data_IF_612392064709
#
_entry.id   IF_612392064709
#
_cell.length_a   1.000
_cell.length_b   1.000
_cell.length_c   1.000
_cell.angle_alpha   90.00
_cell.angle_beta   90.00
_cell.angle_gamma   90.00
#
_symmetry.space_group_name_H-M   'P 1'
#
loop_
_entity.id
_entity.type
_entity.pdbx_description
1 polymer ?
#
# COMPACT_ATOMS: atom_id res chain seq x y z
N UNK A 1 37.00 -9.85 -0.79
CA UNK A 1 38.25 -9.23 -2.13
C UNK A 1 37.14 -10.22 -2.72
N UNK A 2 37.11 -9.44 -4.27
CA UNK A 2 36.55 -9.34 -5.64
C UNK A 2 37.13 -9.38 -6.79
N UNK A 3 37.47 -10.51 -7.36
CA UNK A 3 38.48 -10.38 -8.32
C UNK A 3 37.91 -11.73 -9.84
N UNK A 4 37.33 -10.45 -10.83
CA UNK A 4 36.16 -11.15 -11.51
C UNK A 4 35.20 -11.79 -11.22
N UNK A 5 35.25 -13.08 -11.19
CA UNK A 5 34.05 -14.45 -10.83
C UNK A 5 34.14 -14.78 -9.94
N UNK A 6 35.83 -14.31 -8.90
CA UNK A 6 36.69 -14.94 -7.66
C UNK A 6 35.70 -14.36 -6.42
N UNK A 7 35.41 -14.98 -5.65
CA UNK A 7 34.55 -13.95 -4.20
C UNK A 7 35.30 -14.32 -3.39
N UNK A 8 36.17 -14.14 -2.34
CA UNK A 8 36.84 -14.44 -0.95
C UNK A 8 36.14 -13.21 0.10
N UNK A 9 35.57 -14.12 1.25
CA UNK A 9 34.74 -13.30 2.38
C UNK A 9 35.49 -13.60 3.67
N UNK A 10 36.24 -12.46 3.95
CA UNK A 10 36.69 -13.30 5.72
C UNK A 10 36.05 -11.86 6.86
N UNK A 11 35.93 -12.51 7.97
CA UNK A 11 35.71 -11.68 9.08
C UNK A 11 37.04 -12.09 10.12
N UNK A 12 37.25 -11.17 10.63
CA UNK A 12 38.23 -11.25 11.87
C UNK A 12 39.60 -12.31 11.40
N UNK A 13 40.10 -11.82 9.90
CA UNK A 13 41.04 -12.76 9.43
C UNK A 13 40.87 -14.11 9.00
N UNK A 14 39.43 -14.55 9.34
CA UNK A 14 38.54 -16.13 9.38
C UNK A 14 38.02 -16.03 7.90
N UNK A 15 38.76 -17.24 6.63
CA UNK A 15 37.80 -16.54 5.90
C UNK A 15 36.43 -17.95 5.84
N UNK A 16 35.09 -16.91 5.75
CA UNK A 16 34.27 -17.83 5.71
C UNK A 16 33.27 -18.71 4.42
N UNK A 17 33.82 -18.19 2.90
CA UNK A 17 33.71 -18.25 1.79
C UNK A 17 34.46 -17.86 0.71
N UNK A 18 35.36 -18.76 -0.01
CA UNK A 18 35.78 -18.76 -1.19
C UNK A 18 35.70 -19.06 -2.06
N UNK A 19 35.12 -18.58 -3.42
CA UNK A 19 34.13 -19.32 -3.94
C UNK A 19 34.24 -18.51 -5.53
N UNK A 20 34.30 -19.57 -6.51
CA UNK A 20 33.84 -18.62 -8.00
C UNK A 20 32.32 -18.66 -8.50
N UNK A 21 32.16 -17.88 -8.50
CA UNK A 21 30.20 -17.58 -9.11
C UNK A 21 30.13 -18.01 -10.71
N UNK A 22 29.32 -18.16 -11.01
CA UNK A 22 28.68 -17.58 -12.56
C UNK A 22 28.85 -16.51 -13.23
N UNK A 23 28.47 -15.44 -12.05
CA UNK A 23 28.69 -14.19 -12.86
C UNK A 23 29.63 -13.43 -12.24
N UNK A 24 30.43 -12.99 -13.75
CA UNK A 24 31.91 -12.25 -13.86
C UNK A 24 31.05 -10.47 -12.93
N UNK A 25 31.85 -10.27 -12.00
CA UNK A 25 31.59 -9.17 -11.51
C UNK A 25 31.45 -7.89 -12.74
N UNK A 26 30.56 -7.08 -13.72
CA UNK A 26 30.52 -6.85 -14.73
C UNK A 26 30.82 -4.67 -13.87
N UNK A 27 31.06 -4.47 -12.60
CA UNK A 27 31.54 -3.33 -12.14
C UNK A 27 29.95 -3.16 -11.71
N UNK A 28 30.10 -2.02 -11.04
CA UNK A 28 28.62 -1.23 -10.34
C UNK A 28 29.21 -0.48 -9.16
N UNK A 29 27.81 -0.66 -8.30
CA UNK A 29 28.04 0.45 -7.18
C UNK A 29 28.39 -0.72 -5.84
N UNK A 30 29.39 -0.17 -5.29
CA UNK A 30 29.53 -0.72 -3.90
C UNK A 30 28.33 -0.43 -3.12
N UNK A 31 27.79 -1.29 -2.20
CA UNK A 31 27.26 -0.81 -1.32
C UNK A 31 26.57 -1.75 -0.02
N UNK A 32 26.92 -1.20 1.60
CA UNK A 32 26.42 -1.94 2.43
C UNK A 32 24.86 -2.07 2.68
N UNK A 33 24.20 -3.32 3.65
CA UNK A 33 22.93 -2.83 3.99
C UNK A 33 23.15 -4.10 4.86
N UNK A 34 22.27 -3.53 6.08
CA UNK A 34 21.52 -4.47 7.02
C UNK A 34 20.77 -4.43 7.39
N UNK A 35 20.08 -5.43 7.57
CA UNK A 35 18.53 -5.95 8.54
C UNK A 35 18.08 -5.74 9.72
N UNK A 36 19.25 -5.32 10.21
CA UNK A 36 19.13 -5.03 12.14
C UNK A 36 20.10 -3.70 12.40
N UNK A 37 19.48 -2.98 12.80
CA UNK A 37 20.65 -1.80 13.35
C UNK A 37 22.02 -2.06 13.36
N UNK A 38 22.92 -1.68 12.81
CA UNK A 38 24.42 -2.04 12.63
C UNK A 38 24.91 -0.22 12.70
N UNK A 39 26.49 -0.28 12.89
CA UNK A 39 27.12 1.04 12.82
C UNK A 39 28.33 0.30 11.59
N UNK A 40 28.73 1.08 10.95
CA UNK A 40 29.39 0.93 9.71
C UNK A 40 30.93 2.41 9.93
N UNK A 41 32.23 1.44 10.57
CA UNK A 41 32.85 2.37 10.68
C UNK A 41 33.25 3.42 9.39
N UNK A 42 33.68 2.36 8.39
CA UNK A 42 34.38 3.06 6.95
C UNK A 42 33.94 1.93 5.90
N UNK A 43 33.85 2.54 5.16
CA UNK A 43 34.25 1.66 3.71
C UNK A 43 35.05 2.01 2.73
N UNK A 44 36.52 1.07 2.18
CA UNK A 44 37.45 1.46 1.60
C UNK A 44 37.26 0.63 0.18
N UNK A 45 37.32 1.71 -0.82
CA UNK A 45 37.27 0.91 -2.02
C UNK A 45 38.43 1.85 -2.63
N UNK A 46 39.12 0.51 -3.12
CA UNK A 46 40.12 1.04 -3.58
C UNK A 46 40.30 0.34 -5.45
N UNK A 47 40.87 1.27 -6.04
CA UNK A 47 40.88 0.75 -7.93
C UNK A 47 42.40 1.98 -8.19
N UNK A 48 42.42 0.77 -9.46
CA UNK A 48 43.81 1.80 -10.56
C UNK A 48 43.50 2.96 -11.20
N UNK A 49 44.12 4.06 -10.82
CA UNK A 49 44.16 5.35 -11.55
C UNK A 49 43.63 4.56 -12.84
N UNK A 50 43.85 4.24 -13.17
CA UNK A 50 42.98 3.99 -14.81
C UNK A 50 41.76 3.06 -14.82
N UNK A 51 41.73 2.69 -14.07
CA UNK A 51 40.10 1.99 -13.40
C UNK A 51 39.45 2.99 -13.13
N UNK A 52 39.93 4.55 -12.16
CA UNK A 52 39.41 5.53 -11.53
C UNK A 52 38.85 6.25 -12.67
N UNK A 53 39.52 6.40 -13.72
CA UNK A 53 39.55 7.49 -14.78
C UNK A 53 38.54 6.95 -16.02
N UNK A 54 38.52 5.40 -15.80
CA UNK A 54 37.70 4.96 -17.11
C UNK A 54 36.16 5.25 -16.20
N UNK A 55 35.73 4.76 -14.98
CA UNK A 55 34.74 4.91 -13.98
C UNK A 55 33.55 6.24 -14.04
N UNK A 56 35.17 7.04 -13.90
CA UNK A 56 34.48 8.82 -13.89
C UNK A 56 33.92 9.37 -15.77
N UNK A 57 35.12 8.72 -16.30
CA UNK A 57 34.21 8.82 -17.68
C UNK A 57 32.87 8.51 -18.26
N UNK A 58 32.65 7.47 -17.82
CA UNK A 58 31.35 6.57 -18.03
C UNK A 58 30.51 7.48 -17.38
N UNK A 59 30.89 7.55 -16.09
CA UNK A 59 29.80 8.27 -14.78
C UNK A 59 29.56 9.65 -15.72
N UNK A 60 30.53 10.18 -16.21
CA UNK A 60 30.14 11.95 -16.47
C UNK A 60 29.45 12.16 -18.27
N UNK A 61 29.70 10.88 -18.91
CA UNK A 61 28.81 10.17 -20.10
C UNK A 61 27.25 10.06 -19.87
N UNK A 62 27.42 9.24 -19.03
CA UNK A 62 26.05 8.49 -18.31
C UNK A 62 25.26 10.20 -17.92
N UNK A 63 25.87 11.01 -17.35
CA UNK A 63 24.90 12.03 -16.75
C UNK A 63 25.17 13.34 -17.69
N UNK A 64 26.04 13.01 -19.04
CA UNK A 64 25.91 14.34 -20.17
C UNK A 64 24.28 13.97 -20.66
N UNK A 65 24.05 12.32 -20.64
CA UNK A 65 22.81 11.36 -21.30
C UNK A 65 21.92 12.09 -21.10
N UNK A 66 21.68 11.64 -19.46
CA UNK A 66 20.63 12.42 -18.66
C UNK A 66 20.38 13.84 -18.96
N UNK A 67 21.02 14.84 -18.88
CA UNK A 67 20.99 16.01 -18.95
C UNK A 67 20.63 16.11 -20.09
N UNK A 68 20.63 15.78 -21.38
CA UNK A 68 20.32 15.57 -22.77
C UNK A 68 18.76 15.52 -22.70
N UNK A 69 18.67 13.96 -22.15
CA UNK A 69 17.36 13.92 -22.10
C UNK A 69 16.24 14.17 -21.26
N UNK A 70 16.88 14.86 -20.47
CA UNK A 70 15.66 15.98 -19.05
C UNK A 70 15.54 17.39 -19.81
N UNK A 71 16.32 17.51 -20.94
CA UNK A 71 16.29 19.07 -21.65
C UNK A 71 14.98 19.03 -22.55
N UNK A 72 14.68 17.68 -22.77
CA UNK A 72 13.46 17.50 -23.32
C UNK A 72 12.16 18.10 -22.91
N UNK A 73 12.65 17.73 -21.59
CA UNK A 73 11.33 17.53 -20.78
C UNK A 73 11.16 18.74 -19.70
N UNK A 74 9.77 19.37 -19.46
CA UNK A 74 9.76 20.85 -18.78
C UNK A 74 10.10 20.48 -17.27
N UNK A 75 10.97 20.81 -16.53
CA UNK A 75 11.46 21.11 -15.12
C UNK A 75 10.31 21.46 -14.45
N UNK A 76 10.20 20.20 -13.44
CA UNK A 76 10.06 19.94 -12.19
C UNK A 76 9.51 21.35 -11.32
N UNK A 77 9.07 21.94 -10.57
CA UNK A 77 9.57 22.79 -9.90
C UNK A 77 8.43 22.42 -8.34
N UNK A 78 8.60 22.79 -7.68
CA UNK A 78 8.15 22.82 -6.16
C UNK A 78 7.41 23.41 -5.74
N UNK A 79 5.53 23.10 -5.71
CA UNK A 79 4.68 23.66 -5.78
C UNK A 79 4.72 23.89 -4.31
N UNK A 80 4.49 23.65 -3.89
CA UNK A 80 4.20 23.27 -2.26
C UNK A 80 4.72 22.34 -1.03
N UNK A 81 5.14 22.61 -0.11
CA UNK A 81 5.90 21.67 0.83
C UNK A 81 4.75 22.05 2.74
N UNK A 82 4.06 21.05 2.92
CA UNK A 82 3.19 20.86 3.90
C UNK A 82 4.11 19.97 4.80
N UNK A 83 4.17 21.01 6.30
CA UNK A 83 4.43 20.02 7.24
C UNK A 83 3.11 18.81 7.99
N UNK A 84 3.31 17.98 7.96
CA UNK A 84 2.50 16.69 8.58
C UNK A 84 1.78 16.83 10.12
N UNK A 85 2.79 17.59 10.76
CA UNK A 85 2.79 17.81 12.05
C UNK A 85 2.71 16.30 12.73
N UNK A 86 3.38 15.56 12.19
CA UNK A 86 3.70 14.13 12.67
C UNK A 86 2.35 13.55 13.14
N UNK A 87 1.51 13.98 12.17
CA UNK A 87 0.15 13.30 12.30
C UNK A 87 0.22 12.14 11.18
N UNK A 88 1.41 11.33 10.30
CA UNK A 88 1.09 10.46 9.66
C UNK A 88 2.53 10.63 8.68
N UNK A 89 2.33 9.93 7.51
CA UNK A 89 3.24 9.58 6.56
C UNK A 89 2.92 9.75 5.36
N UNK A 90 3.56 10.37 4.31
CA UNK A 90 2.52 10.49 3.02
C UNK A 90 2.38 9.15 1.90
N UNK A 91 2.78 8.19 2.66
CA UNK A 91 2.36 6.88 1.83
C UNK A 91 0.61 6.65 2.32
N UNK A 92 0.29 7.04 3.26
CA UNK A 92 -1.10 7.32 3.44
C UNK A 92 -2.23 8.26 3.81
N UNK A 93 -1.81 8.85 2.63
CA UNK A 93 -2.65 10.11 2.33
C UNK A 93 -3.89 10.11 0.87
N UNK A 94 -5.03 10.54 1.00
CA UNK A 94 -5.73 10.80 -0.20
C UNK A 94 -6.21 12.05 0.50
N UNK A 95 -6.90 12.69 -1.05
CA UNK A 95 -7.72 13.85 -1.41
C UNK A 95 -8.90 13.85 -1.78
N UNK A 96 -9.79 14.96 -1.34
CA UNK A 96 -11.11 15.08 -1.60
C UNK A 96 -11.36 16.51 -1.36
N UNK A 97 -13.29 17.06 -1.56
CA UNK A 97 -13.39 17.90 -1.33
C UNK A 97 -14.41 17.79 -0.26
N UNK A 98 -13.75 17.68 0.78
CA UNK A 98 -14.51 17.61 2.36
C UNK A 98 -15.56 19.28 2.49
N UNK A 99 -14.63 20.53 2.18
CA UNK A 99 -15.36 21.18 1.99
C UNK A 99 -16.43 21.75 1.43
N UNK A 100 -16.80 21.07 0.10
CA UNK A 100 -17.67 21.35 -1.22
C UNK A 100 -17.23 22.98 -1.62
N UNK A 101 -16.24 23.12 -1.49
CA UNK A 101 -15.63 24.73 -2.19
C UNK A 101 -14.94 24.48 -2.94
N UNK A 102 -14.68 23.26 -3.83
CA UNK A 102 -13.57 23.16 -4.76
C UNK A 102 -12.79 23.51 -4.63
N UNK A 103 -12.06 23.25 -3.45
CA UNK A 103 -10.58 23.39 -3.62
C UNK A 103 -10.58 21.71 -2.76
N UNK A 104 -9.36 21.33 -3.22
CA UNK A 104 -9.01 20.29 -2.23
C UNK A 104 -8.54 20.43 -0.92
N UNK A 105 -8.67 18.78 -0.13
CA UNK A 105 -8.72 19.00 1.34
C UNK A 105 -7.97 17.24 1.43
N UNK A 106 -6.88 17.24 2.07
CA UNK A 106 -6.00 16.28 2.24
C UNK A 106 -6.24 14.91 3.42
N UNK A 107 -6.55 13.96 3.65
CA UNK A 107 -6.55 12.85 4.97
C UNK A 107 -5.40 11.93 5.21
N UNK A 108 -5.10 12.15 5.89
CA UNK A 108 -3.48 11.16 6.28
C UNK A 108 -4.11 10.22 7.46
N UNK A 109 -3.82 9.47 6.79
CA UNK A 109 -3.91 7.93 8.36
C UNK A 109 -2.76 7.67 9.06
N UNK A 110 -2.47 7.56 10.63
CA UNK A 110 -1.68 7.09 11.07
C UNK A 110 -1.73 5.93 11.44
N UNK A 111 -0.98 5.20 11.58
CA UNK A 111 -1.22 3.36 12.21
C UNK A 111 -0.68 3.28 13.30
N UNK A 112 -1.58 2.34 14.17
CA UNK A 112 -0.72 1.81 15.34
C UNK A 112 0.48 0.89 15.27
N UNK A 113 1.15 0.42 16.16
CA UNK A 113 2.15 -0.65 16.12
C UNK A 113 1.29 -2.11 15.52
N UNK A 114 2.40 -2.61 14.58
CA UNK A 114 1.76 -3.77 14.21
C UNK A 114 1.58 -4.78 15.50
N UNK A 115 0.86 -6.00 15.23
CA UNK A 115 0.76 -6.59 16.39
C UNK A 115 1.52 -8.38 16.23
N UNK A 116 1.65 -8.21 14.89
CA UNK A 116 2.49 -9.49 14.19
C UNK A 116 3.23 -9.16 13.20
N UNK A 117 4.21 -10.24 12.17
CA UNK A 117 5.02 -9.79 11.31
C UNK A 117 4.59 -9.47 10.59
N UNK A 118 3.37 -9.90 9.64
CA UNK A 118 2.55 -9.68 8.35
C UNK A 118 1.96 -8.39 8.87
N UNK A 119 1.84 -8.08 9.78
CA UNK A 119 1.36 -6.52 9.64
C UNK A 119 -0.51 -6.69 9.71
N UNK A 120 -1.01 -6.65 10.98
CA UNK A 120 -2.18 -6.11 11.32
C UNK A 120 -1.59 -4.88 11.74
N UNK A 121 -2.12 -3.96 10.68
CA UNK A 121 -1.86 -2.44 11.15
C UNK A 121 -3.29 -2.41 11.60
N UNK A 122 -3.90 -0.88 12.56
CA UNK A 122 -5.14 -0.81 12.54
C UNK A 122 -4.81 0.96 12.80
N UNK A 123 -5.45 1.82 12.12
CA UNK A 123 -5.38 3.04 11.83
C UNK A 123 -5.75 3.41 13.53
N UNK A 124 -4.85 4.47 13.48
CA UNK A 124 -5.10 5.08 15.09
C UNK A 124 -5.51 6.25 14.86
N UNK A 125 -5.37 7.15 14.28
CA UNK A 125 -5.96 8.62 13.60
C UNK A 125 -5.94 8.43 12.62
N UNK A 126 -6.89 9.71 12.10
CA UNK A 126 -7.32 10.33 10.79
C UNK A 126 -7.28 11.91 10.93
N UNK A 127 -6.17 12.23 10.36
CA UNK A 127 -6.36 13.88 10.26
C UNK A 127 -6.47 14.41 9.18
N UNK A 128 -7.50 15.60 8.97
CA UNK A 128 -7.95 16.07 8.00
C UNK A 128 -7.07 17.59 8.07
N UNK A 129 -6.85 17.92 6.64
CA UNK A 129 -6.17 19.22 6.62
C UNK A 129 -6.29 19.55 5.23
N UNK A 130 -6.41 21.33 5.73
CA UNK A 130 -6.09 21.61 4.37
C UNK A 130 -4.86 21.97 3.41
N UNK A 131 -4.87 22.55 2.10
CA UNK A 131 -3.82 22.60 1.32
C UNK A 131 -2.76 23.53 1.92
N UNK A 132 -2.57 24.15 3.21
CA UNK A 132 -2.05 25.34 3.88
C UNK A 132 -1.40 24.03 4.77
N UNK A 133 -1.56 23.15 5.50
CA UNK A 133 -1.50 22.90 6.68
C UNK A 133 -1.76 22.84 7.46
N UNK A 134 -3.04 23.72 7.71
CA UNK A 134 -4.02 23.80 8.81
C UNK A 134 -4.78 22.33 8.89
N UNK A 135 -4.67 21.48 10.28
CA UNK A 135 -5.16 20.83 10.69
C UNK A 135 -7.14 21.53 11.18
N UNK A 136 -7.61 20.26 10.31
CA UNK A 136 -9.16 20.81 9.90
C UNK A 136 -10.01 19.80 11.39
N UNK A 137 -9.69 18.63 11.19
CA UNK A 137 -10.18 17.98 12.53
C UNK A 137 -9.23 16.56 12.40
N UNK A 138 -9.53 15.67 13.80
CA UNK A 138 -8.91 14.39 14.00
C UNK A 138 -9.91 13.32 14.79
N UNK A 139 -9.61 12.14 13.86
CA UNK A 139 -10.14 11.57 14.46
C UNK A 139 -9.82 9.99 15.11
N UNK A 140 -9.78 9.91 16.06
CA UNK A 140 -8.75 9.51 17.00
C UNK A 140 -7.60 9.75 17.70
N UNK A 141 -6.19 9.02 18.37
CA UNK A 141 -5.71 9.66 18.84
C UNK A 141 -4.10 9.21 18.04
N UNK A 142 -3.68 10.70 17.82
CA UNK A 142 -2.56 10.72 17.12
C UNK A 142 -1.58 9.99 18.09
N UNK A 143 -0.59 9.00 16.85
CA UNK A 143 0.98 8.64 18.53
C UNK A 143 1.83 9.05 17.72
N UNK A 144 2.92 9.02 18.28
CA UNK A 144 4.47 9.33 18.26
C UNK A 144 5.39 7.74 17.86
N UNK A 145 4.70 6.91 17.82
CA UNK A 145 5.26 5.63 17.62
C UNK A 145 4.66 5.23 15.74
N UNK A 146 5.32 5.87 15.63
CA UNK A 146 5.67 5.79 13.97
C UNK A 146 6.63 4.92 13.46
N UNK A 147 5.79 3.43 13.73
CA UNK A 147 6.36 2.01 13.15
C UNK A 147 6.75 1.98 12.16
N UNK A 148 7.78 2.97 10.90
CA UNK A 148 7.80 3.50 9.56
C UNK A 148 8.01 2.35 8.98
N UNK A 149 8.55 1.17 9.59
CA UNK A 149 9.74 -0.22 9.24
C UNK A 149 8.05 -1.07 9.28
N UNK A 150 6.76 -1.20 9.96
CA UNK A 150 6.06 -2.06 9.75
C UNK A 150 5.20 -1.66 9.09
N UNK A 151 4.35 -0.96 9.09
CA UNK A 151 3.20 0.24 8.37
C UNK A 151 2.99 -0.99 7.02
N UNK A 152 1.50 -1.28 6.95
CA UNK A 152 0.98 -2.11 6.31
C UNK A 152 0.29 -0.83 4.86
N UNK A 153 0.87 -1.26 3.97
CA UNK A 153 1.11 -0.43 2.64
C UNK A 153 -0.29 -0.19 2.01
N UNK A 154 -1.23 -0.94 2.36
CA UNK A 154 -2.63 -1.11 2.42
C UNK A 154 -3.36 -0.73 3.17
N UNK A 155 -3.48 0.85 3.65
CA UNK A 155 -4.99 1.11 4.38
C UNK A 155 -6.25 1.35 3.71
N UNK A 156 -6.95 0.69 4.42
CA UNK A 156 -8.39 0.88 3.86
C UNK A 156 -9.10 2.34 3.90
N UNK A 157 -8.85 3.39 3.26
CA UNK A 157 -9.07 4.64 3.49
C UNK A 157 -9.47 5.24 2.18
N UNK A 158 -10.98 5.72 1.64
CA UNK A 158 -11.24 6.20 0.47
C UNK A 158 -11.78 7.83 0.51
N UNK A 159 -11.99 8.65 -0.26
CA UNK A 159 -12.32 9.72 -0.12
C UNK A 159 -13.46 9.88 -1.08
N UNK A 160 -15.09 9.71 -0.52
CA UNK A 160 -16.08 10.05 -2.28
C UNK A 160 -16.96 10.49 -1.43
N UNK A 161 -17.44 11.20 -2.38
CA UNK A 161 -19.23 11.66 -2.04
C UNK A 161 -20.55 10.10 -2.29
N UNK A 162 -20.46 9.44 -1.12
CA UNK A 162 -20.87 8.64 -1.24
C UNK A 162 -22.89 8.79 -1.11
N UNK A 163 -22.88 9.78 -0.06
CA UNK A 163 -24.53 9.73 -0.01
C UNK A 163 -25.33 10.62 -1.18
N UNK A 164 -23.93 11.23 -1.96
CA UNK A 164 -24.53 12.52 -2.93
C UNK A 164 -24.98 13.74 -2.75
N UNK A 165 -24.77 14.34 -1.29
CA UNK A 165 -24.77 15.45 -0.59
C UNK A 165 -23.96 16.21 -0.94
N UNK A 166 -22.65 16.20 -2.16
CA UNK A 166 -21.64 17.17 -2.64
C UNK A 166 -20.71 17.76 -1.55
N UNK A 167 -20.46 16.86 -0.25
CA UNK A 167 -19.51 16.94 -0.02
C UNK A 167 -18.87 15.33 0.64
N UNK A 168 -17.33 15.27 0.00
CA UNK A 168 -17.20 13.83 0.09
C UNK A 168 -16.64 13.61 1.76
N UNK A 169 -17.15 12.58 2.02
CA UNK A 169 -16.90 11.69 3.08
C UNK A 169 -15.56 11.04 3.35
N UNK A 170 -15.30 10.14 4.12
CA UNK A 170 -14.13 9.86 4.74
C UNK A 170 -14.42 7.80 4.57
N UNK A 171 -14.51 7.06 3.78
CA UNK A 171 -14.86 6.08 4.30
C UNK A 171 -13.56 5.20 4.36
N UNK A 172 -13.13 4.44 5.82
CA UNK A 172 -12.65 3.44 6.21
C UNK A 172 -12.80 2.46 7.15
N UNK A 173 -11.60 1.73 7.61
CA UNK A 173 -11.74 0.66 8.17
C UNK A 173 -10.87 0.71 9.80
N UNK A 174 -11.24 1.12 10.78
CA UNK A 174 -10.52 0.94 11.73
C UNK A 174 -11.36 0.00 12.93
N UNK A 175 -10.37 -0.48 13.56
CA UNK A 175 -10.90 -1.56 15.02
C UNK A 175 -12.00 -2.21 14.27
N UNK A 176 -11.63 -3.23 13.71
CA UNK A 176 -12.68 -3.84 13.38
C UNK A 176 -14.03 -2.95 12.54
N UNK A 177 -14.00 -2.24 12.37
CA UNK A 177 -15.47 -1.63 12.00
C UNK A 177 -15.55 -0.75 10.71
N UNK A 178 -15.97 -0.47 9.68
CA UNK A 178 -16.16 0.13 8.84
C UNK A 178 -16.82 1.62 8.71
N UNK A 179 -16.08 2.23 8.70
CA UNK A 179 -16.54 3.47 9.32
C UNK A 179 -17.17 4.60 7.81
N UNK A 180 -18.24 5.04 7.84
CA UNK A 180 -18.34 6.60 6.97
C UNK A 180 -18.51 7.24 7.79
N UNK A 181 -17.38 8.57 7.60
CA UNK A 181 -17.19 9.96 8.51
C UNK A 181 -17.63 11.21 7.45
N UNK A 182 -18.45 12.06 8.22
CA UNK A 182 -18.51 13.21 7.67
C UNK A 182 -17.11 14.04 6.90
N UNK A 183 -16.97 14.21 6.16
CA UNK A 183 -15.37 14.88 5.83
C UNK A 183 -15.15 16.37 6.13
N UNK A 184 -16.42 16.68 6.67
CA UNK A 184 -16.09 18.44 7.37
C UNK A 184 -15.63 18.66 8.71
N UNK A 185 -16.13 17.59 9.11
CA UNK A 185 -16.07 17.31 10.66
C UNK A 185 -15.20 16.19 11.49
N UNK A 186 -15.23 15.05 10.40
CA UNK A 186 -14.91 13.96 10.70
C UNK A 186 -15.71 12.96 12.03
N UNK A 187 -16.83 13.48 12.11
CA UNK A 187 -17.63 12.55 12.93
C UNK A 187 -18.21 11.13 11.68
N UNK A 188 -18.75 10.64 13.03
CA UNK A 188 -19.00 9.42 12.20
C UNK A 188 -20.51 9.35 11.95
N UNK A 189 -20.89 8.97 10.37
CA UNK A 189 -22.24 9.17 10.00
C UNK A 189 -22.48 7.90 10.08
N UNK A 190 -21.70 6.63 9.59
CA UNK A 190 -22.03 5.18 9.61
C UNK A 190 -21.21 4.69 10.29
N UNK A 191 -21.27 3.57 11.10
CA UNK A 191 -20.46 2.34 11.27
C UNK A 191 -21.13 0.64 11.29
N UNK A 192 -20.14 -0.01 11.00
CA UNK A 192 -21.06 -1.17 10.99
C UNK A 192 -19.33 -2.16 11.54
N UNK A 193 -19.62 -3.32 11.92
CA UNK A 193 -18.46 -4.45 12.30
C UNK A 193 -18.30 -4.89 10.83
N UNK A 194 -16.73 -5.04 10.92
CA UNK A 194 -16.33 -6.02 10.14
C UNK A 194 -17.09 -7.25 9.98
N UNK A 195 -17.33 -7.65 8.53
CA UNK A 195 -17.77 -9.59 8.94
C UNK A 195 -16.85 -10.61 9.85
N UNK A 196 -17.19 -11.68 10.21
CA UNK A 196 -16.45 -12.29 10.78
C UNK A 196 -15.33 -13.06 10.34
N UNK A 197 -13.97 -13.73 10.26
CA UNK A 197 -12.68 -13.89 9.61
C UNK A 197 -13.54 -15.73 9.44
N UNK A 198 -14.33 -16.18 10.01
CA UNK A 198 -14.31 -17.38 10.29
C UNK A 198 -15.47 -18.15 9.41
N UNK A 199 -15.88 -18.76 8.52
CA UNK A 199 -17.50 -19.16 7.77
C UNK A 199 -17.47 -20.25 8.86
N UNK A 200 -18.69 -20.23 8.98
CA UNK A 200 -19.05 -21.72 9.75
C UNK A 200 -18.78 -23.13 9.35
N UNK A 201 -18.13 -22.84 7.99
CA UNK A 201 -17.76 -24.60 7.38
C UNK A 201 -16.32 -24.84 7.83
N UNK A 202 -15.82 -23.69 7.72
CA UNK A 202 -14.10 -24.07 7.73
C UNK A 202 -13.48 -23.60 8.59
N UNK A 203 -12.98 -22.29 9.08
CA UNK A 203 -12.83 -21.54 9.87
C UNK A 203 -10.74 -21.19 9.07
N UNK A 204 -10.58 -22.18 7.97
CA UNK A 204 -9.15 -21.88 7.63
C UNK A 204 -8.95 -20.91 6.62
N UNK A 205 -7.62 -20.34 6.95
CA UNK A 205 -7.43 -19.33 5.42
C UNK A 205 -6.65 -20.07 4.44
N UNK A 206 -7.75 -20.25 3.72
CA UNK A 206 -7.33 -20.68 2.41
C UNK A 206 -6.07 -19.71 1.24
N UNK A 207 -5.04 -19.95 1.36
CA UNK A 207 -4.02 -19.29 0.54
C UNK A 207 -2.82 -18.89 1.52
N UNK A 208 -3.02 -19.60 1.97
CA UNK A 208 -1.53 -19.19 3.86
C UNK A 208 -1.75 -20.07 4.43
N UNK A 209 -1.12 -21.49 3.76
CA UNK A 209 -1.21 -22.47 4.43
C UNK A 209 -0.85 -22.69 6.02
N UNK A 210 0.72 -21.60 6.16
CA UNK A 210 1.17 -21.58 7.61
C UNK A 210 1.25 -20.46 8.92
N UNK A 211 -0.12 -19.71 8.05
CA UNK A 211 -0.27 -18.59 9.12
C UNK A 211 -1.92 -18.42 9.49
N UNK A 212 -2.15 -18.92 10.57
CA UNK A 212 -3.02 -18.20 11.57
C UNK A 212 -3.82 -16.89 11.18
N UNK A 213 -4.53 -17.10 10.79
CA UNK A 213 -5.56 -15.32 11.08
C UNK A 213 -5.62 -15.31 12.59
N UNK A 214 -4.96 -14.30 13.29
CA UNK A 214 -5.71 -14.46 14.57
C UNK A 214 -6.57 -13.31 15.35
N UNK A 215 -7.36 -12.95 14.52
CA UNK A 215 -8.78 -12.16 14.49
C UNK A 215 -9.76 -12.82 14.45
N UNK A 216 -10.98 -12.83 14.99
CA UNK A 216 -12.26 -13.00 14.93
C UNK A 216 -13.19 -12.60 13.64
N UNK A 217 -12.71 -11.29 13.77
CA UNK A 217 -12.98 -10.59 12.75
C UNK A 217 -12.20 -10.22 11.57
N UNK A 218 -12.53 -9.40 9.97
CA UNK A 218 -11.67 -9.77 9.08
C UNK A 218 -11.23 -7.97 9.69
N UNK A 219 -9.95 -8.00 9.30
CA UNK A 219 -9.15 -6.28 9.60
C UNK A 219 -8.79 -6.02 8.10
N UNK A 220 -9.54 -4.96 7.61
CA UNK A 220 -9.53 -4.86 5.92
C UNK A 220 -7.89 -4.21 5.81
N UNK A 221 -7.41 -4.59 4.62
CA UNK A 221 -5.95 -3.72 4.52
C UNK A 221 -6.38 -3.06 2.87
N UNK A 222 -7.30 -3.52 2.17
CA UNK A 222 -7.85 -2.79 0.87
C UNK A 222 -9.13 -2.63 1.21
N UNK A 223 -9.37 -1.44 0.48
CA UNK A 223 -11.08 -0.53 0.09
C UNK A 223 -11.35 -0.14 -1.55
N UNK A 224 -12.35 0.00 -2.02
CA UNK A 224 -12.77 0.26 -3.00
C UNK A 224 -13.96 0.82 -3.34
N UNK A 225 -13.88 1.70 -4.04
CA UNK A 225 -16.03 2.55 -4.31
C UNK A 225 -15.70 1.81 -5.64
N UNK A 226 -16.75 1.32 -5.76
CA UNK A 226 -17.66 0.25 -6.62
C UNK A 226 -18.34 0.60 -7.00
N UNK A 227 -18.96 -0.22 -8.58
CA UNK A 227 -20.79 0.19 -8.55
C UNK A 227 -21.25 -1.00 -9.33
N UNK A 228 -21.60 -2.06 -8.15
CA UNK A 228 -22.30 -3.42 -8.70
C UNK A 228 -23.06 -3.53 -8.69
N UNK A 229 -23.99 -2.46 -7.89
CA UNK A 229 -25.81 -2.18 -8.17
C UNK A 229 -25.83 -1.62 -9.41
N UNK A 230 -25.36 -0.99 -10.39
CA UNK A 230 -25.18 -0.26 -11.76
C UNK A 230 -25.92 0.45 -11.35
N UNK A 231 -25.50 1.60 -10.30
CA UNK A 231 -26.50 3.15 -10.07
C UNK A 231 -25.34 3.68 -10.42
N UNK A 232 -26.38 4.85 -11.14
CA UNK A 232 -25.91 6.46 -11.53
C UNK A 232 -24.76 7.03 -10.96
N UNK A 233 -24.25 6.87 -9.78
CA UNK A 233 -23.02 6.86 -9.21
C UNK A 233 -22.64 5.70 -8.24
N UNK A 234 -21.44 5.14 -8.04
CA UNK A 234 -20.91 4.22 -7.57
C UNK A 234 -21.13 4.55 -6.24
N UNK A 235 -21.44 3.64 -5.27
CA UNK A 235 -21.96 3.52 -3.71
C UNK A 235 -21.67 2.38 -3.12
N UNK A 236 -21.28 1.67 -3.51
CA UNK A 236 -20.64 0.38 -2.80
C UNK A 236 -19.30 0.46 -2.57
N UNK A 237 -19.15 -0.52 -1.70
CA UNK A 237 -17.77 -0.50 -0.92
C UNK A 237 -17.36 -2.02 -0.59
N UNK A 238 -16.18 -2.05 -1.38
CA UNK A 238 -14.87 -3.16 -1.56
C UNK A 238 -14.45 -3.12 -0.42
N UNK A 239 -14.36 -4.44 0.11
CA UNK A 239 -13.56 -4.47 1.59
C UNK A 239 -12.77 -5.65 1.61
N UNK A 240 -11.22 -5.50 1.70
CA UNK A 240 -10.56 -6.88 1.76
C UNK A 240 -9.37 -7.10 2.75
N UNK A 241 -9.74 -8.55 3.29
CA UNK A 241 -8.11 -8.58 3.86
C UNK A 241 -6.84 -8.72 3.54
N UNK A 242 -6.10 -9.09 3.89
CA UNK A 242 -4.52 -9.62 3.60
C UNK A 242 -4.53 -10.21 2.41
N UNK A 243 -4.88 -11.60 2.67
CA UNK A 243 -5.02 -12.49 2.10
C UNK A 243 -5.94 -13.08 1.11
N UNK A 244 -6.98 -13.75 1.26
CA UNK A 244 -8.16 -13.89 0.66
C UNK A 244 -9.18 -13.98 0.64
N UNK A 245 -9.62 -12.90 1.46
CA UNK A 245 -11.35 -12.61 1.66
C UNK A 245 -11.66 -11.29 1.09
N UNK A 246 -12.83 -11.14 0.53
CA UNK A 246 -13.56 -9.88 0.02
C UNK A 246 -14.84 -10.30 0.05
N UNK A 247 -15.18 -8.86 0.34
CA UNK A 247 -16.54 -8.43 0.94
C UNK A 247 -17.15 -7.17 0.03
N UNK A 248 -18.59 -7.19 -0.57
CA UNK A 248 -18.87 -5.95 -1.03
C UNK A 248 -20.24 -5.87 -0.11
N UNK A 249 -19.77 -4.24 0.36
CA UNK A 249 -21.01 -3.19 0.61
C UNK A 249 -21.71 -2.54 0.00
N UNK A 250 -23.24 -2.31 1.07
CA UNK A 250 -23.69 -1.01 -0.01
C UNK A 250 -23.59 -0.19 0.97
N UNK A 251 -23.98 1.01 0.34
CA UNK A 251 -24.01 2.16 1.56
C UNK A 251 -24.36 2.66 2.40
N UNK A 252 -25.20 1.49 3.15
CA UNK A 252 -25.83 1.06 4.63
C UNK A 252 -24.31 0.33 4.96
N UNK A 253 -23.69 -0.28 4.66
CA UNK A 253 -22.43 -1.52 5.24
C UNK A 253 -22.97 -2.42 5.59
N UNK A 254 -24.07 -2.73 4.87
CA UNK A 254 -24.72 -4.19 4.89
C UNK A 254 -23.79 -5.11 3.67
N UNK A 255 -23.59 -6.34 3.75
CA UNK A 255 -22.86 -7.00 2.95
C UNK A 255 -24.03 -7.76 1.79
N UNK A 256 -23.73 -7.21 1.08
CA UNK A 256 -24.13 -7.89 -0.66
C UNK A 256 -23.35 -9.19 -1.05
N UNK A 257 -22.15 -9.49 -0.59
CA UNK A 257 -21.92 -10.72 -1.35
C UNK A 257 -20.35 -10.92 -0.65
N UNK A 258 -20.22 -11.99 -0.59
CA UNK A 258 -18.26 -12.02 -0.49
C UNK A 258 -18.17 -13.18 -1.37
N UNK A 259 -16.91 -13.03 -1.68
CA UNK A 259 -15.72 -14.30 -2.03
C UNK A 259 -14.92 -14.46 -1.42
N UNK A 260 -14.30 -15.62 -1.30
CA UNK A 260 -13.57 -15.95 -0.56
C UNK A 260 -12.27 -16.78 -1.87
N UNK A 261 -10.89 -16.54 -2.44
CA UNK A 261 -10.76 -17.21 -2.98
C UNK A 261 -9.26 -17.90 -2.78
N UNK A 262 -9.25 -18.57 -3.11
CA UNK A 262 -8.07 -20.17 -3.01
C UNK A 262 -6.76 -19.72 -3.24
N UNK A 263 -6.51 -18.67 -3.24
CA UNK A 263 -4.78 -17.70 -3.13
C UNK A 263 -4.74 -16.60 -2.72
N UNK A 264 -4.21 -15.66 -2.91
CA UNK A 264 -3.49 -14.13 -2.75
C UNK A 264 -4.62 -13.87 -3.22
N UNK A 265 -5.12 -12.59 -2.70
CA UNK A 265 -6.24 -11.27 -3.63
C UNK A 265 -4.84 -10.24 -3.98
N UNK A 266 -3.60 -10.54 -3.90
CA UNK A 266 -2.65 -9.33 -4.33
C UNK A 266 -3.27 -7.75 -2.96
N UNK A 267 -2.45 -6.95 -3.40
CA UNK A 267 -2.99 -5.76 -2.70
C UNK A 267 -3.90 -4.76 -3.34
N UNK A 268 -3.73 -4.20 -4.78
CA UNK A 268 -4.85 -3.66 -4.94
C UNK A 268 -6.51 -4.42 -5.85
N UNK A 269 -7.48 -4.51 -5.36
CA UNK A 269 -7.98 -5.25 -6.27
C UNK A 269 -8.79 -4.05 -7.50
N UNK A 270 -9.42 -4.12 -8.44
CA UNK A 270 -9.55 -3.15 -9.64
C UNK A 270 -11.51 -3.51 -9.93
N UNK A 271 -11.81 -2.78 -9.55
CA UNK A 271 -13.30 -2.87 -10.49
C UNK A 271 -13.15 -1.94 -11.12
N UNK A 272 -14.31 -2.59 -12.21
CA UNK A 272 -14.60 -2.34 -13.90
C UNK A 272 -15.64 -2.32 -14.24
N UNK A 273 -16.54 -1.98 -15.15
CA UNK A 273 -17.17 -2.40 -15.89
C UNK A 273 -16.35 -2.85 -17.27
N UNK A 274 -16.45 -3.80 -17.06
CA UNK A 274 -15.81 -4.59 -18.82
C UNK A 274 -16.50 -4.76 -19.47
N UNK A 275 -18.31 -4.98 -19.63
CA UNK A 275 -19.00 -5.25 -20.61
C UNK A 275 -20.08 -4.32 -20.88
N UNK A 276 -19.96 -3.08 -20.01
CA UNK A 276 -20.41 -1.83 -20.79
C UNK A 276 -22.11 -1.95 -19.93
N UNK A 277 -22.40 -2.99 -19.23
CA UNK A 277 -23.38 -2.68 -18.51
C UNK A 277 -24.21 -2.14 -17.76
N UNK A 278 -23.04 -1.20 -17.24
CA UNK A 278 -23.10 -0.24 -16.25
C UNK A 278 -22.93 -1.17 -14.82
N UNK A 279 -22.87 -1.80 -14.35
CA UNK A 279 -22.10 -2.77 -13.49
C UNK A 279 -20.66 -3.25 -13.72
N UNK A 280 -19.90 -2.70 -12.25
CA UNK A 280 -18.47 -3.14 -12.07
C UNK A 280 -17.69 -5.00 -12.05
N UNK A 281 -17.32 -5.23 -12.98
CA UNK A 281 -16.85 -6.54 -12.31
C UNK A 281 -15.65 -6.39 -11.01
N UNK A 282 -15.29 -7.33 -10.49
CA UNK A 282 -13.66 -7.25 -10.11
C UNK A 282 -12.29 -8.40 -10.63
N UNK A 283 -11.52 -7.92 -10.83
CA UNK A 283 -10.21 -8.24 -10.20
C UNK A 283 -9.20 -8.54 -9.22
N UNK A 284 -9.76 -8.93 -9.18
CA UNK A 284 -8.62 -9.38 -7.26
C UNK A 284 -7.96 -10.71 -7.25
N UNK A 285 -6.67 -10.47 -6.98
CA UNK A 285 -5.73 -11.27 -7.33
C UNK A 285 -5.60 -11.97 -8.53
N UNK A 286 -5.66 -13.09 -8.67
CA UNK A 286 -5.88 -13.94 -10.20
C UNK A 286 -7.32 -14.23 -10.58
N UNK A 287 -8.56 -14.06 -9.77
CA UNK A 287 -9.86 -13.93 -10.33
C UNK A 287 -10.32 -12.93 -10.67
N UNK A 288 -10.99 -13.11 -11.68
CA UNK A 288 -12.11 -12.23 -12.08
C UNK A 288 -13.80 -12.50 -11.46
N UNK A 289 -14.41 -11.69 -10.89
CA UNK A 289 -15.53 -11.93 -10.59
C UNK A 289 -16.66 -11.15 -11.47
N UNK A 290 -17.55 -11.43 -11.17
CA UNK A 290 -18.63 -10.24 -11.64
C UNK A 290 -19.46 -9.40 -10.79
N UNK A 291 -20.29 -9.02 -11.07
CA UNK A 291 -21.28 -7.83 -9.95
C UNK A 291 -21.42 -8.46 -8.71
N UNK A 292 -21.81 -9.76 -8.64
CA UNK A 292 -22.50 -10.37 -8.10
C UNK A 292 -21.44 -11.55 -7.21
N UNK A 293 -20.13 -10.97 -7.06
CA UNK A 293 -18.91 -11.77 -6.82
C UNK A 293 -19.15 -13.62 -6.82
N UNK A 294 -19.59 -13.93 -8.26
CA UNK A 294 -19.49 -15.04 -9.01
C UNK A 294 -18.18 -15.03 -9.78
N UNK A 295 -17.37 -16.55 -9.68
CA UNK A 295 -16.26 -16.64 -10.40
C UNK A 295 -16.06 -16.58 -11.85
N UNK A 296 -15.82 -15.61 -12.82
CA UNK A 296 -15.95 -15.46 -13.90
C UNK A 296 -14.81 -16.85 -14.76
N UNK A 297 -13.67 -16.39 -13.80
CA UNK A 297 -12.30 -17.50 -14.54
C UNK A 297 -11.46 -17.13 -13.63
N UNK A 298 -10.36 -17.68 -13.50
CA UNK A 298 -9.41 -17.57 -12.74
C UNK A 298 -8.11 -17.79 -13.28
N UNK A 299 -7.11 -17.07 -13.43
CA UNK A 299 -5.79 -17.82 -14.20
C UNK A 299 -5.19 -18.79 -13.88
N UNK A 300 -4.46 -19.53 -14.43
CA UNK A 300 -3.87 -20.85 -14.77
C UNK A 300 -2.40 -20.64 -14.12
N UNK A 301 -1.83 -19.62 -13.26
CA UNK A 301 -0.52 -19.66 -12.88
C UNK A 301 -0.36 -19.98 -11.30
N UNK A 302 0.38 -20.20 -11.16
CA UNK A 302 1.02 -20.41 -9.31
C UNK A 302 1.17 -19.47 -8.77
N UNK A 303 0.51 -19.26 -7.42
CA UNK A 303 0.48 -17.95 -6.81
C UNK A 303 2.40 -17.31 -6.73
N UNK A 304 2.10 -16.14 -6.93
CA UNK A 304 3.20 -15.03 -6.70
C UNK A 304 2.67 -14.41 -5.39
N UNK A 305 3.62 -13.49 -5.51
CA UNK A 305 3.44 -11.83 -5.12
C UNK A 305 2.55 -11.27 -6.01
N UNK A 306 1.67 -10.30 -6.02
CA UNK A 306 0.85 -9.28 -7.09
C UNK A 306 1.14 -8.28 -6.31
#
# INVERSE_FOLDING_TARGET
>A
DIKGSHIICSVDDKVYFDLDTEYAAQGGKVAITATIPAQFGFVNVTTSESTAASIDAARNAYKAECEKAQAKYPKMKLLKKIDLKGCGTGRQLRFGHLLGNGEYQMVMAQCQKRVNRDAYGTISCLTAFDLDGNILWQHGEPTDNHDIGTISADMPMQIYDIDGDGFDEVITAKNFEVLILDGRTGEVKKRAKTPFSTSEEDGTIIGVPDKIYAFDRINPDGMRICNFRGLEKPRDILIKDRYCRVYALNDNLEVMWHFQSDKNTGHFPFAIDINGDGHDELLVGYNMLDCHGNKMWTMPVKEDHI
#
